data_IF_501813689646
#
_entry.id   IF_501813689646
#
_cell.length_a   1.000
_cell.length_b   1.000
_cell.length_c   1.000
_cell.angle_alpha   90.00
_cell.angle_beta   90.00
_cell.angle_gamma   90.00
#
_symmetry.space_group_name_H-M   'P 1'
#
loop_
_entity.id
_entity.type
_entity.pdbx_description
1 polymer ?
#
# COMPACT_ATOMS: atom_id res chain seq x y z
N UNK A 1 -16.75 4.90 -12.13
CA UNK A 1 -15.58 4.53 -12.81
C UNK A 1 -14.78 3.85 -11.30
N UNK A 2 -14.13 3.02 -10.67
CA UNK A 2 -12.75 2.90 -9.66
C UNK A 2 -12.08 4.00 -9.74
N UNK A 3 -11.78 4.87 -8.88
CA UNK A 3 -10.40 5.63 -8.85
C UNK A 3 -9.41 4.73 -8.57
N UNK A 4 -8.38 4.78 -9.30
CA UNK A 4 -7.05 3.95 -8.89
C UNK A 4 -5.83 4.93 -9.34
N UNK A 5 -5.02 4.46 -8.27
CA UNK A 5 -4.04 4.96 -7.92
C UNK A 5 -2.43 4.17 -8.05
N UNK A 6 -2.01 4.60 -8.94
CA UNK A 6 -0.38 3.94 -9.16
C UNK A 6 1.00 4.28 -9.15
N UNK A 7 1.62 3.46 -7.78
CA UNK A 7 2.89 4.33 -7.77
C UNK A 7 3.68 3.51 -8.06
N UNK A 8 5.24 3.56 -9.08
CA UNK A 8 6.32 3.17 -9.01
C UNK A 8 7.29 3.77 -8.22
N UNK A 9 8.21 3.20 -7.44
CA UNK A 9 9.67 3.07 -6.88
C UNK A 9 10.75 2.41 -6.94
N UNK A 10 11.54 3.13 -7.85
CA UNK A 10 12.79 2.08 -7.83
C UNK A 10 13.49 2.52 -6.92
N UNK A 11 14.31 1.64 -5.97
CA UNK A 11 14.87 2.06 -4.80
C UNK A 11 16.22 0.35 -5.28
N UNK A 12 17.51 0.50 -6.10
CA UNK A 12 18.10 -0.04 -6.39
C UNK A 12 19.07 -0.33 -5.09
N UNK A 13 18.75 -2.40 -4.76
CA UNK A 13 18.34 -3.22 -5.70
C UNK A 13 17.03 -3.42 -5.45
N UNK A 14 15.54 -3.05 -5.34
CA UNK A 14 14.42 -3.46 -5.48
C UNK A 14 13.54 -2.18 -6.84
N UNK A 15 12.49 -2.84 -7.12
CA UNK A 15 11.34 -1.93 -7.59
C UNK A 15 10.33 -2.45 -6.46
N UNK A 16 9.47 -0.98 -6.12
CA UNK A 16 8.30 -1.50 -5.30
C UNK A 16 7.13 -0.14 -6.44
N UNK A 17 5.56 -1.52 -6.08
CA UNK A 17 4.78 -0.80 -6.95
C UNK A 17 3.60 -0.85 -5.95
N UNK A 18 2.81 0.62 -5.36
CA UNK A 18 2.10 0.50 -4.61
C UNK A 18 0.48 0.90 -5.50
N UNK A 19 -0.38 -0.15 -5.40
CA UNK A 19 -1.61 -0.19 -6.13
C UNK A 19 -2.85 0.38 -4.93
N UNK A 20 -3.51 1.43 -5.56
CA UNK A 20 -5.08 1.88 -4.62
C UNK A 20 -6.47 2.07 -5.58
N UNK A 21 -6.65 1.01 -4.93
CA UNK A 21 -7.90 1.01 -5.90
C UNK A 21 -9.28 1.98 -4.71
N UNK A 22 -10.01 2.49 -5.37
CA UNK A 22 -11.05 3.17 -4.35
C UNK A 22 -12.10 2.93 -5.25
N UNK A 23 -13.37 2.41 -4.29
CA UNK A 23 -15.12 1.15 -5.01
C UNK A 23 -15.77 2.30 -3.26
N UNK A 24 -16.57 2.63 -4.06
CA UNK A 24 -17.89 3.60 -3.27
C UNK A 24 -19.08 2.18 -2.68
N UNK A 25 -19.08 2.02 -1.68
CA UNK A 25 -19.66 1.30 -0.54
C UNK A 25 -21.36 1.94 -0.65
N UNK A 26 -21.91 0.36 -1.02
CA UNK A 26 -23.73 0.68 -1.07
C UNK A 26 -23.62 1.37 0.36
N UNK A 27 -23.38 1.70 1.45
CA UNK A 27 -23.64 2.28 2.71
C UNK A 27 -23.06 4.18 2.73
N UNK A 28 -22.43 4.43 1.72
CA UNK A 28 -22.06 5.82 1.67
C UNK A 28 -20.44 6.02 2.14
N UNK A 29 -19.95 4.88 2.15
CA UNK A 29 -18.26 4.47 2.57
C UNK A 29 -17.54 4.46 1.52
N UNK A 30 -16.13 4.37 1.52
CA UNK A 30 -15.18 4.36 0.66
C UNK A 30 -14.29 3.17 1.01
N UNK A 31 -14.80 1.81 0.24
CA UNK A 31 -13.71 0.62 -0.38
C UNK A 31 -12.36 1.13 -0.33
N UNK A 32 -11.79 0.97 0.74
CA UNK A 32 -9.91 1.09 -0.25
C UNK A 32 -9.01 0.09 0.00
N UNK A 33 -8.59 -0.53 -0.99
CA UNK A 33 -7.75 -1.75 -1.44
C UNK A 33 -6.33 -1.10 -1.99
N UNK A 34 -5.40 -1.65 -0.83
CA UNK A 34 -3.97 -1.29 -1.04
C UNK A 34 -3.44 -2.57 -1.78
N UNK A 35 -2.84 -2.76 -2.70
CA UNK A 35 -2.18 -3.83 -2.97
C UNK A 35 -0.35 -3.39 -3.17
N UNK A 36 0.74 -3.83 -2.60
CA UNK A 36 2.03 -3.51 -2.60
C UNK A 36 2.44 -4.81 -3.51
N UNK A 37 3.04 -4.18 -4.23
CA UNK A 37 4.69 -5.47 -5.34
C UNK A 37 5.90 -4.87 -4.44
N UNK A 38 6.42 -5.91 -4.67
CA UNK A 38 8.31 -6.15 -3.88
C UNK A 38 9.25 -6.86 -4.99
N UNK A 39 9.62 -6.50 -6.29
CA UNK A 39 10.51 -6.91 -6.99
C UNK A 39 11.70 -7.03 -6.26
N UNK A 40 12.54 -7.44 -5.73
CA UNK A 40 14.42 -7.28 -5.87
C UNK A 40 14.54 -7.42 -6.98
N UNK A 41 15.68 -6.76 -7.42
CA UNK A 41 16.44 -6.94 -8.77
C UNK A 41 17.53 -7.72 -8.76
N UNK A 42 17.85 -8.65 -7.38
CA UNK A 42 19.04 -9.02 -6.84
C UNK A 42 19.09 -10.22 -6.05
N UNK A 43 20.00 -11.34 -5.27
CA UNK A 43 19.61 -11.87 -4.50
C UNK A 43 19.55 -13.54 -4.61
N UNK A 44 20.05 -14.67 -4.26
CA UNK A 44 19.29 -15.62 -4.29
C UNK A 44 18.51 -16.64 -4.14
N UNK A 45 18.02 -17.64 -4.97
CA UNK A 45 16.48 -18.47 -5.08
C UNK A 45 15.95 -18.33 -2.88
N UNK A 46 17.14 -18.53 -2.58
CA UNK A 46 16.11 -19.21 -0.72
C UNK A 46 16.65 -17.36 -0.05
N UNK A 47 17.42 -16.54 -0.24
CA UNK A 47 17.50 -15.46 0.40
C UNK A 47 16.12 -14.68 0.32
N UNK A 48 15.75 -14.80 -0.97
CA UNK A 48 15.00 -13.88 -1.22
C UNK A 48 13.36 -14.51 -1.05
N UNK A 49 13.57 -16.10 -0.37
CA UNK A 49 11.72 -16.76 0.14
C UNK A 49 12.15 -16.42 1.85
N UNK A 50 13.41 -16.22 1.99
CA UNK A 50 13.03 -15.70 3.54
C UNK A 50 12.75 -14.35 3.53
N UNK A 51 13.49 -13.03 2.69
CA UNK A 51 13.27 -11.59 2.83
C UNK A 51 11.85 -11.70 2.39
N UNK A 52 10.69 -12.41 1.27
CA UNK A 52 9.58 -12.10 1.54
C UNK A 52 8.45 -12.40 2.68
N UNK A 53 8.65 -13.75 3.47
CA UNK A 53 8.38 -13.48 4.77
C UNK A 53 7.96 -12.37 5.77
N UNK A 54 9.56 -11.90 6.22
CA UNK A 54 9.68 -10.59 7.08
C UNK A 54 9.74 -9.60 5.95
N UNK A 55 9.62 -8.94 5.04
CA UNK A 55 9.20 -7.97 4.12
C UNK A 55 7.52 -8.04 4.20
N UNK A 56 6.69 -8.66 3.57
CA UNK A 56 5.19 -9.13 4.22
C UNK A 56 4.85 -8.37 5.36
N UNK A 57 5.70 -9.18 6.30
CA UNK A 57 5.27 -8.65 7.77
C UNK A 57 5.26 -7.00 7.86
N UNK A 58 6.84 -6.53 7.76
CA UNK A 58 7.05 -5.70 7.91
C UNK A 58 6.25 -4.36 6.85
N UNK A 59 5.86 -4.67 5.65
CA UNK A 59 5.28 -3.51 5.09
C UNK A 59 3.86 -3.85 5.70
N UNK A 60 3.38 -4.89 6.21
CA UNK A 60 1.63 -4.92 6.66
C UNK A 60 1.42 -3.97 7.50
N UNK A 61 2.88 -4.22 8.57
CA UNK A 61 2.97 -3.05 9.55
C UNK A 61 2.72 -1.53 9.28
N UNK A 62 3.04 -1.33 8.54
CA UNK A 62 3.48 -0.10 7.74
C UNK A 62 2.27 0.45 7.38
N UNK A 63 1.67 -0.61 6.50
CA UNK A 63 0.43 -0.12 5.53
C UNK A 63 -0.86 0.14 6.77
N UNK A 64 -1.13 -0.86 7.82
CA UNK A 64 -1.58 -0.74 8.79
C UNK A 64 -1.78 0.44 9.42
N UNK A 65 -0.58 1.29 10.61
CA UNK A 65 -0.34 2.00 10.80
C UNK A 65 -0.59 3.19 9.92
N UNK A 66 -0.46 3.22 8.46
CA UNK A 66 -0.36 4.02 8.00
C UNK A 66 -2.21 4.74 7.35
N UNK A 67 -2.52 3.60 7.16
CA UNK A 67 -4.29 3.28 7.38
C UNK A 67 -5.07 3.59 8.67
N UNK A 68 -3.99 3.17 9.73
CA UNK A 68 -4.98 4.02 10.94
C UNK A 68 -5.12 5.40 11.34
N UNK A 69 -4.51 6.01 10.45
CA UNK A 69 -4.33 7.90 10.18
C UNK A 69 -5.39 8.15 9.25
N UNK A 70 -5.96 7.67 8.18
CA UNK A 70 -6.40 8.15 7.60
C UNK A 70 -7.49 8.75 7.73
N UNK A 71 -8.48 8.17 8.93
CA UNK A 71 -9.71 8.65 9.13
C UNK A 71 -9.54 10.03 9.48
N UNK A 72 -8.68 10.24 10.37
CA UNK A 72 -7.85 11.56 11.27
C UNK A 72 -7.76 12.18 10.20
N UNK A 73 -7.16 12.16 8.97
CA UNK A 73 -6.82 12.99 7.56
C UNK A 73 -7.96 13.34 6.88
N UNK A 74 -9.25 12.27 6.46
CA UNK A 74 -9.94 12.74 5.93
C UNK A 74 -11.09 13.50 6.76
N UNK A 75 -10.73 13.35 8.44
CA UNK A 75 -11.96 14.13 8.66
C UNK A 75 -11.20 16.08 8.82
N UNK A 76 -10.06 16.18 9.00
CA UNK A 76 -9.73 17.55 8.78
C UNK A 76 -9.30 17.78 7.30
N UNK A 77 -9.34 17.01 6.08
CA UNK A 77 -9.62 17.50 4.83
C UNK A 77 -11.36 18.14 4.96
N UNK A 78 -12.10 17.63 5.71
CA UNK A 78 -13.61 17.67 5.01
C UNK A 78 -14.00 19.06 6.03
N UNK A 79 -13.71 19.40 6.86
CA UNK A 79 -13.71 20.19 7.86
C UNK A 79 -12.98 21.61 7.73
N UNK A 80 -11.77 21.30 6.47
CA UNK A 80 -11.55 22.42 6.11
C UNK A 80 -11.91 23.26 4.72
N UNK A 81 -12.95 22.56 4.23
CA UNK A 81 -13.49 22.97 3.03
C UNK A 81 -15.03 23.52 3.01
#
# INVERSE_FOLDING_TARGET
PPRLVTTRLELTPETWTTRIELEDTGAGGTRVTMTITHEPTGGGRVVRRLQRGAMRRLVQRTVDAELEKVPAHVARVADAG
#
